data_IF_698714473079
#
_entry.id   IF_698714473079
#
_cell.length_a   1.000
_cell.length_b   1.000
_cell.length_c   1.000
_cell.angle_alpha   90.00
_cell.angle_beta   90.00
_cell.angle_gamma   90.00
#
_symmetry.space_group_name_H-M   'P 1'
#
loop_
_entity.id
_entity.type
_entity.pdbx_description
1 polymer ?
#
# COMPACT_ATOMS: atom_id res chain seq x y z
N UNK A 1 -0.66 -11.64 56.09
CA UNK A 1 -0.96 -11.59 54.94
C UNK A 1 -1.32 -10.14 53.57
N UNK A 2 -1.67 -9.09 54.24
CA UNK A 2 -2.24 -8.17 53.72
C UNK A 2 -1.26 -7.50 53.96
N UNK A 3 0.37 -7.17 54.86
CA UNK A 3 1.31 -6.58 54.67
C UNK A 3 2.07 -6.91 53.71
N UNK A 4 2.37 -7.83 53.17
CA UNK A 4 2.80 -8.84 52.04
C UNK A 4 3.03 -8.14 50.49
N UNK A 5 1.67 -7.97 50.48
CA UNK A 5 0.82 -7.59 49.43
C UNK A 5 0.52 -5.97 49.29
N UNK A 6 0.88 -5.10 50.51
CA UNK A 6 1.38 -3.39 49.96
C UNK A 6 2.59 -3.22 49.62
N UNK A 7 3.44 -4.09 49.95
CA UNK A 7 4.83 -4.16 50.00
C UNK A 7 5.33 -4.38 48.51
N UNK A 8 4.65 -5.40 47.90
CA UNK A 8 4.87 -5.57 46.46
C UNK A 8 3.93 -4.79 45.64
N UNK A 9 3.46 -4.23 46.08
CA UNK A 9 2.15 -3.15 44.95
C UNK A 9 3.41 -1.91 44.89
N UNK A 10 3.83 -1.21 46.34
CA UNK A 10 4.76 -0.26 46.28
C UNK A 10 6.14 -0.61 45.55
N UNK A 11 6.55 -1.98 45.70
CA UNK A 11 7.60 -2.21 44.93
C UNK A 11 7.94 -1.95 43.22
N UNK A 12 6.48 -2.49 43.08
CA UNK A 12 6.31 -2.58 41.56
C UNK A 12 5.97 -1.16 41.18
N UNK A 13 5.08 -0.43 41.82
CA UNK A 13 5.38 1.16 41.66
C UNK A 13 6.10 2.01 41.65
N UNK A 14 7.43 1.92 42.11
CA UNK A 14 8.36 2.12 42.60
C UNK A 14 8.82 1.73 40.96
N UNK A 15 9.49 0.54 41.04
CA UNK A 15 10.35 0.01 39.61
C UNK A 15 9.30 1.17 38.25
N UNK A 16 8.00 1.20 38.28
CA UNK A 16 7.18 1.48 37.02
C UNK A 16 7.57 3.08 36.85
N UNK A 17 7.59 3.26 37.93
CA UNK A 17 7.99 5.37 38.02
C UNK A 17 9.69 4.99 37.54
N UNK A 18 10.46 4.40 38.26
CA UNK A 18 11.78 4.22 37.80
C UNK A 18 11.80 4.05 36.23
N UNK A 19 11.30 3.20 35.66
CA UNK A 19 11.48 2.41 34.32
C UNK A 19 10.80 3.98 33.59
N UNK A 20 9.67 4.70 34.11
CA UNK A 20 9.32 6.20 32.86
C UNK A 20 10.25 7.18 33.22
N UNK A 21 10.84 6.99 34.62
CA UNK A 21 11.96 8.62 34.80
C UNK A 21 13.40 8.18 33.84
N UNK A 22 13.79 6.57 33.38
CA UNK A 22 14.51 6.80 32.55
C UNK A 22 13.98 6.47 30.80
N UNK A 23 12.78 6.74 30.60
CA UNK A 23 12.52 6.96 29.56
C UNK A 23 12.18 5.32 28.80
N UNK A 24 12.61 4.61 29.69
CA UNK A 24 12.39 2.90 29.34
C UNK A 24 11.09 2.41 29.15
N UNK A 25 10.00 3.10 29.58
CA UNK A 25 8.92 2.83 29.29
C UNK A 25 7.73 3.76 28.46
N UNK A 26 7.67 4.38 27.25
CA UNK A 26 6.92 4.73 26.60
C UNK A 26 5.10 4.82 26.95
N UNK A 27 5.13 6.47 27.55
CA UNK A 27 3.96 6.58 27.96
C UNK A 27 3.40 6.01 26.85
N UNK A 28 1.74 5.04 27.55
CA UNK A 28 0.90 4.29 26.31
C UNK A 28 0.61 5.69 25.46
N UNK A 29 0.82 5.56 24.53
CA UNK A 29 0.20 6.46 23.18
C UNK A 29 -1.30 6.42 23.42
N UNK A 30 -2.15 7.11 23.49
CA UNK A 30 -3.95 7.09 23.60
C UNK A 30 -3.70 6.71 22.06
N UNK A 31 -3.96 5.21 21.84
CA UNK A 31 -4.71 4.85 20.59
C UNK A 31 -5.97 5.19 20.08
N UNK A 32 -5.44 6.19 18.54
CA UNK A 32 -6.56 6.57 18.14
C UNK A 32 -7.78 6.12 17.02
N UNK A 33 -8.67 6.01 17.48
CA UNK A 33 -9.61 4.62 16.64
C UNK A 33 -10.05 5.51 15.54
N UNK A 34 -10.22 4.92 13.88
CA UNK A 34 -10.34 5.15 12.67
C UNK A 34 -11.84 5.47 13.24
N UNK A 35 -12.02 6.96 12.60
CA UNK A 35 -13.34 7.20 12.48
C UNK A 35 -13.36 7.99 11.26
N UNK A 36 -14.82 8.45 10.62
CA UNK A 36 -15.10 9.59 9.40
C UNK A 36 -14.63 10.65 10.35
N UNK A 37 -14.00 11.41 9.43
CA UNK A 37 -13.19 13.16 10.31
C UNK A 37 -13.77 13.57 9.15
N UNK A 38 -14.25 13.48 7.85
CA UNK A 38 -15.22 14.91 7.21
C UNK A 38 -16.65 14.17 7.28
N UNK A 39 -17.22 15.30 7.32
CA UNK A 39 -18.77 15.50 7.77
C UNK A 39 -19.51 14.34 6.41
N UNK A 40 -19.07 15.09 5.32
CA UNK A 40 -19.66 14.26 4.11
C UNK A 40 -18.98 13.59 3.04
N UNK A 41 -17.72 12.85 3.98
CA UNK A 41 -18.07 11.15 3.08
C UNK A 41 -17.98 11.11 2.89
N UNK A 42 -17.79 10.59 1.18
CA UNK A 42 -18.75 9.28 0.22
C UNK A 42 -18.33 8.49 0.40
N UNK A 43 -17.34 8.13 0.62
CA UNK A 43 -16.31 6.95 0.57
C UNK A 43 -14.91 6.46 1.40
N UNK A 44 -14.48 5.72 1.76
CA UNK A 44 -13.29 5.82 2.82
C UNK A 44 -12.75 4.79 2.53
N UNK A 45 -11.21 4.50 2.96
CA UNK A 45 -10.65 3.42 2.51
C UNK A 45 -9.33 3.57 3.37
N UNK A 46 -8.77 1.94 3.42
CA UNK A 46 -7.24 2.29 3.90
C UNK A 46 -6.09 2.11 3.23
N UNK A 47 -5.33 2.60 2.50
CA UNK A 47 -4.07 2.23 1.45
C UNK A 47 -2.99 1.85 2.42
N UNK A 48 -2.42 0.08 1.95
CA UNK A 48 -1.11 0.34 2.24
C UNK A 48 -0.52 -0.90 1.41
N UNK A 49 0.57 -1.28 1.41
CA UNK A 49 1.57 -1.83 0.52
C UNK A 49 2.52 -3.27 1.09
N UNK A 50 3.01 -3.68 0.24
CA UNK A 50 4.53 -4.92 0.79
C UNK A 50 4.62 -5.34 2.10
N UNK A 51 3.45 -5.96 2.29
CA UNK A 51 3.46 -6.81 3.33
C UNK A 51 4.18 -8.19 3.35
N UNK A 52 4.74 -8.73 2.24
CA UNK A 52 5.83 -9.47 2.08
C UNK A 52 5.75 -10.70 2.94
N UNK A 53 4.43 -11.25 3.50
CA UNK A 53 4.57 -12.23 4.47
C UNK A 53 5.00 -13.41 4.13
N UNK A 54 6.20 -14.17 4.97
CA UNK A 54 6.89 -15.63 4.62
C UNK A 54 7.31 -15.97 5.58
N UNK A 55 7.34 -17.32 5.55
CA UNK A 55 7.80 -18.44 6.33
C UNK A 55 9.01 -18.30 7.46
N UNK A 56 10.05 -17.45 6.13
CA UNK A 56 11.41 -17.30 7.39
C UNK A 56 11.50 -15.74 7.83
N UNK A 57 10.91 -14.91 7.59
CA UNK A 57 10.82 -13.68 8.55
C UNK A 57 9.61 -13.37 9.49
N UNK A 58 9.02 -13.94 10.34
CA UNK A 58 7.73 -13.89 10.85
C UNK A 58 7.77 -11.86 11.47
N UNK A 59 8.23 -11.52 11.45
CA UNK A 59 8.51 -9.63 11.58
C UNK A 59 7.38 -9.30 10.89
N UNK A 60 7.24 -9.49 9.78
CA UNK A 60 6.73 -8.99 8.75
C UNK A 60 5.00 -9.20 8.89
N UNK A 61 5.00 -10.21 9.29
CA UNK A 61 3.71 -11.00 9.28
C UNK A 61 3.25 -10.02 11.06
N UNK A 62 4.28 -9.77 12.11
CA UNK A 62 3.84 -9.15 12.71
C UNK A 62 3.39 -7.79 12.80
N UNK A 63 4.13 -7.67 11.68
CA UNK A 63 3.63 -5.99 11.42
C UNK A 63 2.34 -6.03 10.79
N UNK A 64 1.72 -7.41 9.68
CA UNK A 64 0.87 -7.11 8.93
C UNK A 64 -0.55 -7.19 10.39
N UNK A 65 -0.26 -8.36 11.26
CA UNK A 65 -1.08 -8.29 12.72
C UNK A 65 -1.69 -7.21 13.42
N UNK A 66 -0.56 -6.72 13.20
CA UNK A 66 -0.77 -5.01 14.01
C UNK A 66 -1.67 -4.17 13.24
N UNK A 67 -1.05 -4.07 12.20
CA UNK A 67 -2.28 -3.36 11.24
C UNK A 67 -4.04 -3.52 11.14
N UNK A 68 -3.61 -4.89 11.30
CA UNK A 68 -5.07 -6.06 10.96
C UNK A 68 -5.61 -5.66 12.60
N UNK A 69 -5.37 -5.23 13.04
CA UNK A 69 -5.46 -5.20 14.89
C UNK A 69 -6.07 -3.76 15.04
N UNK A 70 -5.57 -2.99 14.25
CA UNK A 70 -5.97 -1.84 14.44
C UNK A 70 -6.95 -1.11 14.06
N UNK A 71 -6.93 -1.71 12.83
CA UNK A 71 -8.37 -1.77 11.40
C UNK A 71 -9.27 -2.61 12.40
N UNK A 72 -9.59 -3.56 12.24
CA UNK A 72 -10.49 -4.38 13.17
C UNK A 72 -11.12 -3.62 13.97
N UNK A 73 -10.84 -2.75 14.99
CA UNK A 73 -10.88 -1.57 16.55
C UNK A 73 -11.17 -0.62 15.34
N UNK A 74 -11.19 -0.25 14.45
CA UNK A 74 -12.09 1.26 13.58
C UNK A 74 -13.59 1.28 13.77
N UNK A 75 -13.70 2.37 14.15
CA UNK A 75 -15.58 2.62 14.69
C UNK A 75 -15.97 2.96 13.93
N UNK A 76 -15.88 3.19 12.72
CA UNK A 76 -16.37 2.85 11.08
C UNK A 76 -15.97 1.87 10.18
N UNK A 77 -16.96 1.44 9.73
CA UNK A 77 -16.58 -0.11 8.41
C UNK A 77 -15.94 1.04 7.32
N UNK A 78 -14.95 0.41 7.11
CA UNK A 78 -14.17 1.01 5.61
C UNK A 78 -14.65 0.37 4.88
N UNK A 79 -14.98 1.10 3.50
CA UNK A 79 -15.98 0.77 2.49
C UNK A 79 -14.79 0.37 1.49
N UNK A 80 -12.77 -0.02 1.41
CA UNK A 80 -12.20 -0.80 1.28
C UNK A 80 -11.03 -1.05 1.97
N UNK A 81 -10.25 -1.96 1.67
CA UNK A 81 -9.32 -2.38 2.37
C UNK A 81 -7.98 -2.50 1.35
N UNK A 82 -7.16 -1.91 0.79
CA UNK A 82 -6.44 -1.87 -0.32
C UNK A 82 -4.94 -2.19 0.13
N UNK A 83 -4.70 -3.18 -1.24
CA UNK A 83 -2.74 -3.50 -0.44
C UNK A 83 -2.10 -3.26 -2.05
N UNK A 84 -1.65 -2.26 -2.16
CA UNK A 84 -0.71 -2.23 -3.55
C UNK A 84 0.72 -3.25 -3.78
N UNK A 85 0.02 -4.00 -3.84
CA UNK A 85 1.26 -5.37 -4.21
C UNK A 85 1.93 -6.04 -3.26
N UNK A 86 3.10 -7.03 -3.45
CA UNK A 86 3.55 -7.22 -2.46
C UNK A 86 3.06 -8.07 -1.59
N UNK A 87 1.82 -8.54 -1.25
CA UNK A 87 1.00 -9.28 -0.64
C UNK A 87 2.17 -10.76 0.47
N UNK A 88 2.89 -11.43 -0.71
CA UNK A 88 3.14 -12.69 -0.19
C UNK A 88 4.70 -12.40 -1.02
N UNK A 89 5.85 -13.13 -0.14
CA UNK A 89 7.12 -13.03 -0.79
C UNK A 89 7.27 -13.98 -1.61
N UNK A 90 7.29 -15.20 -1.71
CA UNK A 90 7.58 -16.25 -2.17
C UNK A 90 5.99 -16.47 -3.51
N UNK A 91 4.96 -16.10 -3.17
CA UNK A 91 3.76 -16.48 -3.99
C UNK A 91 3.22 -18.07 -3.77
N UNK A 92 3.99 -18.58 -2.40
CA UNK A 92 3.18 -20.14 -1.80
C UNK A 92 1.70 -19.70 -1.35
N UNK A 93 0.93 -21.11 -1.46
CA UNK A 93 -0.28 -20.60 -1.01
C UNK A 93 -0.17 -20.88 0.53
N UNK A 94 0.51 -20.95 1.30
CA UNK A 94 1.07 -21.19 2.77
C UNK A 94 0.61 -19.64 3.09
N UNK A 95 2.16 -18.87 2.41
CA UNK A 95 1.96 -17.55 2.66
C UNK A 95 0.51 -16.72 2.19
N UNK A 96 -0.14 -17.20 1.29
CA UNK A 96 -1.38 -16.36 1.19
C UNK A 96 -2.62 -17.19 2.49
N UNK A 97 -2.48 -17.92 2.75
CA UNK A 97 -3.22 -18.82 4.16
C UNK A 97 -3.22 -18.17 5.20
N UNK A 98 -1.79 -17.75 5.73
CA UNK A 98 -1.46 -16.66 6.50
C UNK A 98 -2.29 -15.51 6.46
N UNK A 99 -1.78 -14.35 5.46
CA UNK A 99 -2.47 -13.37 5.03
C UNK A 99 -3.90 -12.87 5.09
N UNK A 100 -4.68 -14.79 4.75
CA UNK A 100 -5.79 -14.17 5.13
C UNK A 100 -6.50 -14.19 6.50
N UNK A 101 -5.64 -15.36 7.17
CA UNK A 101 -6.21 -15.94 8.51
C UNK A 101 -5.98 -14.12 9.44
N UNK A 102 -4.65 -13.38 8.80
CA UNK A 102 -4.87 -12.29 9.52
C UNK A 102 -5.40 -10.86 9.15
N UNK A 103 -5.88 -11.30 7.77
CA UNK A 103 -6.98 -9.60 7.66
C UNK A 103 -8.28 -10.03 7.28
N UNK A 104 -8.79 -11.20 7.21
CA UNK A 104 -10.51 -11.64 6.86
C UNK A 104 -11.28 -10.53 7.88
N UNK A 105 -10.54 -10.71 9.11
CA UNK A 105 -11.57 -9.85 10.25
C UNK A 105 -11.38 -8.63 10.25
N UNK A 106 -10.40 -8.09 9.21
CA UNK A 106 -10.74 -6.39 9.41
C UNK A 106 -11.88 -6.03 9.20
N UNK A 107 -12.61 -4.60 9.57
CA UNK A 107 -13.71 -4.12 9.68
C UNK A 107 -13.74 -3.35 7.92
N UNK A 108 -13.53 -3.99 7.34
CA UNK A 108 -13.84 -3.82 5.67
C UNK A 108 -14.70 -4.61 4.85
N UNK A 109 -16.00 -3.53 3.99
CA UNK A 109 -16.76 -4.22 3.51
C UNK A 109 -16.12 -4.59 2.21
N UNK A 110 -14.91 -4.27 1.52
CA UNK A 110 -14.19 -4.98 0.80
C UNK A 110 -12.64 -5.30 0.88
N UNK A 111 -12.23 -6.19 -0.24
CA UNK A 111 -10.65 -6.22 -0.44
C UNK A 111 -10.35 -6.06 -1.66
N UNK A 112 -9.51 -5.21 -2.04
CA UNK A 112 -8.74 -4.34 -3.34
C UNK A 112 -7.27 -5.02 -3.10
N UNK A 113 -6.53 -5.59 -3.95
CA UNK A 113 -5.55 -5.99 -3.69
C UNK A 113 -4.62 -6.29 -5.09
N UNK A 114 -3.80 -5.53 -5.36
CA UNK A 114 -2.64 -5.26 -6.67
C UNK A 114 -1.56 -6.32 -6.30
N UNK A 115 -1.17 -7.47 -7.54
CA UNK A 115 0.06 -8.18 -7.37
C UNK A 115 1.12 -7.24 -7.54
N UNK A 116 2.05 -8.17 -6.91
CA UNK A 116 3.56 -7.40 -7.16
C UNK A 116 4.30 -8.42 -7.68
N UNK A 117 5.86 -7.96 -7.94
CA UNK A 117 6.69 -8.88 -8.51
C UNK A 117 6.90 -10.19 -8.09
N UNK A 118 6.93 -10.15 -5.98
CA UNK A 118 6.92 -10.84 -5.41
C UNK A 118 5.89 -12.13 -5.02
N UNK A 119 4.82 -11.77 -5.72
CA UNK A 119 3.68 -12.87 -5.69
C UNK A 119 3.64 -13.50 -7.15
N UNK A 120 4.18 -13.08 -7.93
CA UNK A 120 4.58 -13.76 -9.33
C UNK A 120 5.29 -14.39 -9.40
N UNK A 121 7.12 -13.88 -9.20
CA UNK A 121 8.25 -13.98 -9.80
C UNK A 121 8.72 -15.32 -9.85
N UNK A 122 8.13 -16.27 -8.97
CA UNK A 122 8.78 -17.47 -8.44
C UNK A 122 8.49 -18.63 -9.23
N UNK A 123 7.58 -18.41 -9.95
CA UNK A 123 6.66 -19.54 -10.62
C UNK A 123 6.20 -19.85 -11.95
N UNK A 124 5.50 -20.61 -12.75
CA UNK A 124 4.39 -19.92 -13.95
C UNK A 124 3.87 -19.71 -13.77
N UNK A 125 3.89 -18.18 -14.28
CA UNK A 125 2.97 -16.95 -14.41
C UNK A 125 1.56 -17.70 -14.26
N UNK A 126 0.90 -18.65 -14.68
CA UNK A 126 -0.66 -18.72 -14.93
C UNK A 126 -0.85 -19.72 -13.76
N UNK A 127 0.30 -20.35 -13.08
CA UNK A 127 0.32 -20.89 -11.81
C UNK A 127 -0.28 -20.56 -10.73
N UNK A 128 0.87 -18.85 -10.67
CA UNK A 128 0.50 -17.62 -9.43
C UNK A 128 -0.14 -16.62 -9.92
N UNK A 129 -0.47 -16.45 -10.99
CA UNK A 129 -1.70 -15.30 -11.62
C UNK A 129 -2.99 -16.20 -10.85
N UNK A 130 -3.03 -17.40 -11.33
CA UNK A 130 -4.21 -18.52 -10.94
C UNK A 130 -4.47 -18.56 -8.70
N UNK A 131 -3.23 -18.84 -8.73
CA UNK A 131 -3.39 -18.61 -7.35
C UNK A 131 -3.42 -17.45 -6.40
N UNK A 132 -2.84 -16.42 -6.95
CA UNK A 132 -3.30 -14.45 -6.25
C UNK A 132 -4.87 -14.65 -6.26
N UNK A 133 -5.74 -14.85 -7.41
CA UNK A 133 -6.98 -14.51 -8.15
C UNK A 133 -7.79 -15.70 -6.82
N UNK A 134 -7.76 -16.21 -7.04
CA UNK A 134 -7.90 -17.62 -5.89
C UNK A 134 -8.06 -16.64 -4.22
N UNK A 135 -7.04 -16.72 -3.93
CA UNK A 135 -6.93 -15.48 -2.86
C UNK A 135 -7.62 -14.76 -2.41
N UNK A 136 -7.65 -13.55 -3.38
CA UNK A 136 -7.99 -12.36 -3.45
C UNK A 136 -9.73 -12.82 -3.32
N UNK A 137 -10.38 -13.91 -4.25
CA UNK A 137 -11.60 -14.15 -4.25
C UNK A 137 -12.07 -14.75 -2.80
N UNK A 138 -11.38 -15.42 -2.16
CA UNK A 138 -11.51 -15.79 -0.16
C UNK A 138 -11.60 -14.89 0.05
N UNK A 139 -11.32 -13.41 -0.22
CA UNK A 139 -11.72 -12.45 0.68
C UNK A 139 -12.94 -11.99 0.60
N UNK A 140 -13.26 -12.26 -0.40
CA UNK A 140 -14.59 -10.69 -1.48
C UNK A 140 -15.47 -11.96 -1.30
N UNK A 141 -16.85 -11.26 -1.50
CA UNK A 141 -18.16 -11.56 -1.35
C UNK A 141 -18.36 -12.23 -3.19
N UNK A 142 -18.57 -13.17 -3.39
CA UNK A 142 -19.00 -13.75 -4.71
C UNK A 142 -18.91 -13.22 -6.34
N UNK A 143 -20.06 -11.97 -5.48
CA UNK A 143 -20.52 -11.09 -6.91
C UNK A 143 -19.55 -9.90 -6.95
N UNK A 144 -18.41 -9.96 -6.33
CA UNK A 144 -17.42 -8.79 -6.41
C UNK A 144 -16.39 -10.26 -7.06
N UNK A 145 -16.16 -11.07 -7.41
CA UNK A 145 -15.01 -12.02 -8.16
C UNK A 145 -14.48 -11.53 -9.11
N UNK A 146 -13.35 -11.43 -9.24
CA UNK A 146 -12.22 -11.30 -10.25
C UNK A 146 -11.70 -12.62 -11.15
N UNK A 147 -11.23 -12.26 -12.36
CA UNK A 147 -10.98 -12.99 -12.94
C UNK A 147 -9.67 -13.34 -13.40
N UNK A 148 -8.66 -12.17 -13.20
CA UNK A 148 -7.83 -11.66 -13.54
C UNK A 148 -6.72 -10.85 -12.37
N UNK A 149 -5.74 -10.33 -12.55
CA UNK A 149 -4.66 -9.89 -11.98
C UNK A 149 -4.97 -8.59 -12.21
N UNK A 150 -5.29 -8.03 -13.27
CA UNK A 150 -6.09 -6.66 -14.00
C UNK A 150 -7.51 -6.51 -13.86
N UNK A 151 -7.83 -5.95 -13.22
CA UNK A 151 -9.54 -5.76 -13.07
C UNK A 151 -10.00 -4.23 -12.89
N UNK A 152 -11.22 -4.23 -12.60
CA UNK A 152 -11.92 -2.92 -12.03
C UNK A 152 -13.06 -3.27 -11.24
N UNK A 153 -12.53 -2.55 -10.30
CA UNK A 153 -13.60 -2.99 -8.75
C UNK A 153 -14.10 -1.70 -8.89
N UNK A 154 -15.91 -1.80 -8.53
CA UNK A 154 -16.82 -0.87 -7.84
C UNK A 154 -16.64 -0.72 -6.21
N UNK A 155 -16.84 0.76 -5.62
CA UNK A 155 -17.21 0.91 -4.46
C UNK A 155 -17.47 2.15 -4.23
N UNK A 156 -19.12 2.51 -3.94
CA UNK A 156 -19.91 3.12 -3.93
C UNK A 156 -20.05 4.18 -4.44
N UNK A 157 -20.05 3.42 -6.13
CA UNK A 157 -19.90 3.96 -7.82
C UNK A 157 -18.79 4.68 -7.43
N UNK A 158 -17.49 4.59 -7.14
CA UNK A 158 -16.08 4.78 -7.48
C UNK A 158 -15.44 3.93 -8.00
N UNK A 159 -14.62 4.32 -8.58
CA UNK A 159 -13.93 2.65 -9.23
C UNK A 159 -12.19 2.75 -8.96
N UNK A 160 -11.92 1.33 -8.65
CA UNK A 160 -10.93 1.11 -8.94
C UNK A 160 -10.25 0.14 -9.89
N UNK A 161 -9.18 0.54 -10.60
CA UNK A 161 -8.68 0.09 -11.48
C UNK A 161 -7.40 -0.64 -11.22
N UNK A 162 -7.20 -1.71 -11.31
CA UNK A 162 -6.15 -2.74 -10.62
C UNK A 162 -5.42 -2.98 -12.26
N UNK A 163 -4.08 -2.78 -12.24
CA UNK A 163 -2.77 -3.14 -13.60
C UNK A 163 -1.84 -3.46 -12.94
N UNK A 164 -1.75 -5.11 -13.64
CA UNK A 164 -0.67 -6.09 -12.57
C UNK A 164 0.03 -6.16 -14.31
N UNK A 165 1.52 -6.70 -13.80
CA UNK A 165 2.36 -7.65 -15.05
C UNK A 165 1.51 -8.55 -15.69
N UNK A 166 1.70 -8.66 -16.83
CA UNK A 166 0.86 -9.35 -17.69
C UNK A 166 1.61 -10.66 -18.18
N UNK A 167 2.95 -11.03 -17.76
CA UNK A 167 3.91 -12.10 -17.43
C UNK A 167 5.01 -11.93 -16.19
N UNK A 168 5.59 -13.12 -16.33
CA UNK A 168 6.60 -12.90 -15.32
C UNK A 168 7.70 -13.03 -15.41
N UNK A 169 8.28 -11.44 -14.85
CA UNK A 169 8.96 -10.44 -14.49
C UNK A 169 10.07 -10.58 -12.86
N UNK A 170 10.97 -9.93 -12.88
CA UNK A 170 11.64 -10.36 -11.96
C UNK A 170 11.67 -8.98 -10.84
N UNK A 171 11.71 -7.63 -11.29
CA UNK A 171 11.69 -6.65 -9.98
C UNK A 171 10.70 -5.40 -11.30
N UNK A 172 10.57 -5.21 -12.20
CA UNK A 172 9.74 -4.54 -12.83
C UNK A 172 8.42 -5.49 -13.34
N UNK A 173 7.68 -4.44 -14.39
CA UNK A 173 6.05 -5.39 -14.63
C UNK A 173 6.11 -5.02 -16.46
N UNK A 174 5.37 -5.88 -16.80
CA UNK A 174 5.07 -6.27 -18.70
C UNK A 174 3.73 -5.72 -18.76
N UNK A 175 3.17 -4.44 -19.11
CA UNK A 175 1.92 -4.15 -19.51
C UNK A 175 1.71 -4.21 -20.85
N UNK A 176 1.09 -5.61 -21.27
CA UNK A 176 0.79 -5.34 -22.40
C UNK A 176 -0.25 -4.97 -23.52
N UNK A 177 -0.19 -4.49 -24.89
CA UNK A 177 -0.60 -3.52 -25.68
C UNK A 177 -2.23 -4.23 -25.09
N UNK A 178 -2.64 -5.05 -24.98
CA UNK A 178 -4.22 -5.50 -24.86
C UNK A 178 -4.87 -4.53 -23.07
N UNK A 179 -3.73 -4.72 -22.34
CA UNK A 179 -4.11 -4.36 -21.13
C UNK A 179 -3.84 -2.57 -21.12
N UNK A 180 -2.63 -2.13 -22.20
CA UNK A 180 -3.24 -0.49 -21.84
C UNK A 180 -4.27 -0.08 -23.04
N UNK A 181 -4.69 -0.86 -23.64
CA UNK A 181 -5.98 -0.15 -24.69
C UNK A 181 -7.29 -1.02 -23.59
N UNK A 182 -7.10 -1.96 -22.58
CA UNK A 182 -8.24 -1.85 -21.69
C UNK A 182 -8.41 -0.73 -20.78
N UNK A 183 -7.53 -0.66 -19.86
CA UNK A 183 -7.01 0.57 -19.11
C UNK A 183 -7.14 1.90 -19.78
N UNK A 184 -7.08 2.59 -20.62
CA UNK A 184 -8.09 3.29 -21.26
C UNK A 184 -9.15 3.45 -21.82
N UNK A 185 -9.83 2.38 -21.85
CA UNK A 185 -11.05 1.89 -22.26
C UNK A 185 -12.36 2.42 -20.81
N UNK A 186 -11.65 1.40 -19.73
CA UNK A 186 -11.77 1.98 -18.28
C UNK A 186 -11.87 3.26 -17.57
N UNK A 187 -10.96 3.81 -17.79
CA UNK A 187 -10.68 5.10 -17.36
C UNK A 187 -11.32 6.15 -18.28
N UNK A 188 -11.51 5.86 -19.64
CA UNK A 188 -12.92 6.60 -20.09
C UNK A 188 -14.00 6.52 -19.49
N UNK A 189 -14.49 5.45 -18.74
CA UNK A 189 -15.76 5.08 -18.54
C UNK A 189 -15.95 5.55 -16.94
N UNK A 190 -14.40 5.60 -16.31
CA UNK A 190 -14.87 5.27 -14.64
C UNK A 190 -14.73 7.57 -14.26
N UNK A 191 -14.08 8.19 -15.43
CA UNK A 191 -14.06 9.61 -15.37
C UNK A 191 -15.23 10.57 -15.94
N UNK A 192 -16.03 9.47 -16.81
CA UNK A 192 -17.20 10.29 -17.29
C UNK A 192 -18.16 11.03 -16.78
N UNK A 193 -17.89 11.32 -15.13
CA UNK A 193 -18.94 11.62 -14.13
C UNK A 193 -18.52 12.61 -13.59
N UNK A 194 -17.13 13.03 -13.41
CA UNK A 194 -16.42 13.57 -13.03
C UNK A 194 -15.71 12.99 -11.69
N UNK A 195 -15.80 11.94 -11.11
CA UNK A 195 -15.44 11.21 -9.85
C UNK A 195 -13.50 11.25 -10.12
N UNK A 196 -13.47 11.21 -8.97
CA UNK A 196 -11.60 10.50 -8.97
C UNK A 196 -12.23 8.88 -8.92
N UNK A 197 -10.42 8.78 -9.91
CA UNK A 197 -10.44 7.21 -10.37
C UNK A 197 -8.93 6.75 -9.67
N UNK A 198 -8.88 5.73 -8.95
CA UNK A 198 -7.96 5.34 -8.39
C UNK A 198 -7.46 4.05 -9.07
N UNK A 199 -6.63 4.23 -9.91
CA UNK A 199 -5.62 3.10 -10.81
C UNK A 199 -4.27 2.59 -9.47
N UNK A 200 -4.37 1.14 -9.56
CA UNK A 200 -3.58 0.64 -8.44
C UNK A 200 -2.71 -0.18 -9.06
N UNK A 201 -0.96 -0.01 -9.38
CA UNK A 201 -0.27 -0.79 -9.83
C UNK A 201 0.97 -0.80 -8.53
N UNK A 202 1.55 -2.34 -8.71
CA UNK A 202 2.68 -2.70 -7.79
C UNK A 202 3.74 -1.44 -8.01
N UNK A 203 4.58 -1.42 -9.27
CA UNK A 203 5.40 -0.87 -9.66
C UNK A 203 4.96 0.45 -10.06
N UNK A 204 5.75 1.77 -9.84
CA UNK A 204 5.51 2.86 -10.06
C UNK A 204 5.96 3.09 -11.70
N UNK A 205 5.84 4.26 -12.08
CA UNK A 205 6.63 4.81 -13.47
C UNK A 205 7.83 5.06 -13.15
N UNK A 206 8.54 5.05 -13.95
CA UNK A 206 9.95 5.16 -14.20
C UNK A 206 10.19 6.86 -14.00
N UNK A 207 11.61 6.84 -13.30
CA UNK A 207 11.62 7.87 -12.42
C UNK A 207 10.53 8.90 -11.70
N UNK A 208 9.92 7.98 -11.36
CA UNK A 208 8.49 8.38 -10.68
C UNK A 208 9.09 8.70 -9.23
N UNK A 209 8.41 9.23 -8.08
CA UNK A 209 8.26 9.74 -6.89
C UNK A 209 10.08 10.50 -6.23
N UNK A 210 10.21 11.11 -7.04
CA UNK A 210 11.84 11.69 -7.33
C UNK A 210 13.08 10.90 -7.29
N UNK A 211 12.83 9.35 -7.62
CA UNK A 211 13.70 8.54 -7.46
C UNK A 211 14.43 8.25 -8.48
N UNK A 212 15.34 8.70 -9.19
CA UNK A 212 16.32 8.50 -10.32
C UNK A 212 16.12 7.08 -10.96
N UNK A 213 15.67 7.03 -12.05
CA UNK A 213 15.47 6.12 -13.09
C UNK A 213 15.48 4.71 -12.13
N UNK A 214 15.46 3.90 -10.83
CA UNK A 214 15.15 2.96 -11.07
C UNK A 214 15.86 2.17 -9.45
N UNK A 215 14.78 1.38 -8.72
CA UNK A 215 15.17 0.54 -7.89
C UNK A 215 16.35 -0.57 -7.96
N UNK A 216 17.51 -0.41 -7.47
CA UNK A 216 18.34 -1.29 -8.13
C UNK A 216 19.86 -0.81 -8.84
N UNK A 217 19.43 0.30 -9.04
CA UNK A 217 21.01 1.31 -10.12
C UNK A 217 21.40 1.87 -8.64
N UNK A 218 21.03 3.57 -9.09
CA UNK A 218 22.07 4.30 -8.58
C UNK A 218 21.32 4.32 -7.10
N UNK A 219 19.81 4.24 -6.70
CA UNK A 219 19.21 4.78 -5.49
C UNK A 219 19.57 3.15 -4.42
N UNK A 220 19.72 1.91 -5.33
CA UNK A 220 20.40 0.75 -3.98
C UNK A 220 21.08 0.38 -4.62
N UNK A 221 22.32 0.92 -4.42
CA UNK A 221 23.68 -0.03 -5.07
C UNK A 221 24.35 -1.64 -4.28
N UNK A 222 23.42 -1.65 -3.65
CA UNK A 222 23.41 -3.25 -2.83
C UNK A 222 23.24 -4.10 -3.62
N UNK A 223 21.82 -3.63 -4.03
CA UNK A 223 20.90 -4.03 -5.25
C UNK A 223 21.52 -4.41 -6.60
N UNK A 224 21.82 -3.46 -7.15
CA UNK A 224 22.56 -2.93 -8.03
C UNK A 224 24.14 -4.26 -8.58
N UNK A 225 24.82 -4.68 -7.06
CA UNK A 225 25.40 -5.34 -7.16
C UNK A 225 25.35 -6.64 -7.23
N UNK A 226 23.81 -7.28 -6.54
CA UNK A 226 23.54 -8.38 -6.89
C UNK A 226 23.31 -8.85 -8.40
N UNK A 227 23.10 -8.52 -9.12
CA UNK A 227 22.56 -8.21 -10.64
C UNK A 227 23.71 -8.99 -11.13
N UNK A 228 23.68 -9.86 -11.94
CA UNK A 228 24.82 -10.14 -13.27
C UNK A 228 25.37 -9.30 -14.13
N UNK A 229 26.43 -8.92 -14.62
CA UNK A 229 26.78 -7.92 -15.78
C UNK A 229 25.95 -7.98 -17.20
N UNK A 230 25.50 -8.81 -17.40
CA UNK A 230 24.25 -9.23 -18.24
C UNK A 230 23.16 -9.10 -18.15
N UNK A 231 22.59 -9.03 -16.88
CA UNK A 231 21.08 -8.44 -16.89
C UNK A 231 21.37 -7.33 -16.37
N UNK A 232 22.30 -6.46 -16.65
CA UNK A 232 22.50 -4.40 -16.47
C UNK A 232 22.09 -3.81 -17.69
N UNK A 233 22.05 -4.60 -19.25
CA UNK A 233 21.96 -3.90 -20.07
C UNK A 233 21.13 -3.15 -20.44
N UNK A 234 19.49 -3.48 -20.87
CA UNK A 234 19.13 -2.34 -22.03
C UNK A 234 17.43 -2.52 -20.95
N UNK A 235 17.39 -3.30 -19.99
CA UNK A 235 16.26 -2.72 -18.97
C UNK A 235 16.73 -2.16 -17.52
N UNK A 236 18.15 -1.71 -17.63
CA UNK A 236 18.41 -1.16 -16.80
C UNK A 236 18.05 -0.12 -16.15
N UNK A 237 17.61 0.74 -16.99
CA UNK A 237 16.42 1.87 -16.76
C UNK A 237 15.74 2.00 -16.29
N UNK A 238 14.73 0.30 -16.28
CA UNK A 238 13.11 0.25 -15.84
C UNK A 238 12.87 -0.57 -14.29
N UNK A 239 14.16 -1.21 -14.48
CA UNK A 239 14.27 -1.89 -12.91
C UNK A 239 13.59 -1.38 -11.90
N UNK A 240 12.71 -2.12 -10.93
CA UNK A 240 11.72 -1.25 -9.92
C UNK A 240 10.47 -0.11 -10.23
N UNK A 241 10.30 -0.83 -11.83
CA UNK A 241 9.30 0.58 -12.44
C UNK A 241 8.26 -0.36 -13.22
N UNK A 242 7.38 0.18 -13.79
CA UNK A 242 7.02 -0.35 -14.79
C UNK A 242 7.53 -0.71 -15.94
N UNK A 243 8.82 -0.08 -15.89
CA UNK A 243 9.26 -1.12 -17.04
C UNK A 243 9.09 -0.02 -18.79
N UNK A 244 9.26 -0.82 -19.74
CA UNK A 244 9.16 -0.25 -21.57
C UNK A 244 8.30 0.65 -20.73
N UNK A 245 6.82 -0.09 -20.63
CA UNK A 245 5.01 0.28 -20.75
C UNK A 245 5.05 1.86 -19.94
N UNK A 246 6.11 2.38 -18.84
CA UNK A 246 5.91 3.33 -18.40
C UNK A 246 5.59 4.80 -18.99
N UNK A 247 6.12 5.13 -20.42
CA UNK A 247 5.88 5.98 -21.00
C UNK A 247 4.12 5.84 -21.21
N UNK A 248 3.91 4.61 -21.49
CA UNK A 248 2.36 4.26 -22.19
C UNK A 248 1.25 4.41 -21.28
N UNK A 249 1.68 3.98 -20.06
CA UNK A 249 0.85 4.40 -19.07
C UNK A 249 0.67 5.67 -18.87
N UNK A 250 1.86 6.66 -18.39
CA UNK A 250 1.84 7.84 -18.18
C UNK A 250 1.08 8.92 -19.20
N UNK A 251 1.27 8.58 -20.45
CA UNK A 251 0.10 9.13 -21.28
C UNK A 251 -1.22 8.93 -21.54
N UNK A 252 -1.49 7.67 -21.25
CA UNK A 252 -2.87 6.55 -21.03
C UNK A 252 -3.72 7.56 -19.30
N UNK A 253 -2.72 7.31 -18.37
CA UNK A 253 -3.43 8.07 -17.39
C UNK A 253 -3.18 10.16 -17.24
N UNK A 254 -2.80 10.66 -17.87
CA UNK A 254 -2.46 11.96 -17.93
C UNK A 254 -3.47 12.59 -18.69
N UNK A 255 -4.32 11.64 -19.68
CA UNK A 255 -5.63 12.54 -20.63
C UNK A 255 -6.64 12.56 -19.67
N UNK A 256 -7.04 12.09 -18.74
CA UNK A 256 -8.07 11.75 -17.75
C UNK A 256 -7.93 12.50 -16.57
N UNK A 257 -9.16 13.20 -15.76
CA UNK A 257 -8.66 14.04 -15.02
C UNK A 257 -8.92 13.30 -13.40
N UNK A 258 -8.58 13.80 -12.35
CA UNK A 258 -9.01 13.57 -10.94
C UNK A 258 -8.53 11.94 -10.80
N UNK A 259 -7.14 11.20 -11.42
CA UNK A 259 -6.50 10.51 -11.38
C UNK A 259 -5.64 9.85 -10.40
N UNK A 260 -5.72 9.24 -9.60
CA UNK A 260 -4.60 8.73 -8.32
C UNK A 260 -4.19 7.28 -9.04
N UNK A 261 -2.44 7.41 -9.23
CA UNK A 261 -1.88 6.65 -9.19
C UNK A 261 -1.02 5.63 -8.37
N UNK A 262 -1.74 4.64 -7.90
CA UNK A 262 -1.28 4.38 -6.38
C UNK A 262 -0.01 3.07 -6.15
N UNK A 263 0.75 3.39 -5.96
CA UNK A 263 1.95 2.38 -6.30
C UNK A 263 2.26 2.06 -4.83
N UNK A 264 3.55 1.22 -4.66
CA UNK A 264 3.96 0.18 -3.65
C UNK A 264 5.53 0.09 -3.77
N UNK A 265 6.11 -1.29 -3.59
CA UNK A 265 7.58 -1.84 -3.98
C UNK A 265 8.55 -0.66 -3.90
N UNK A 266 8.61 0.05 -3.52
CA UNK A 266 9.74 1.47 -3.74
C UNK A 266 10.69 1.21 -2.05
N UNK A 267 9.41 0.42 -1.22
CA UNK A 267 9.71 0.89 0.28
C UNK A 267 9.78 1.98 0.89
N UNK A 268 9.70 2.94 0.47
CA UNK A 268 10.38 4.19 0.38
C UNK A 268 8.99 4.63 1.92
N UNK A 269 10.15 5.30 3.08
CA UNK A 269 9.35 5.68 4.18
C UNK A 269 8.43 6.74 3.51
N UNK A 270 7.09 7.52 4.25
CA UNK A 270 6.50 8.56 4.26
C UNK A 270 7.27 10.04 4.29
N UNK A 271 6.88 10.81 3.36
CA UNK A 271 7.87 12.37 3.14
C UNK A 271 8.00 12.91 1.86
N UNK A 272 9.20 13.38 1.55
CA UNK A 272 9.10 13.97 0.05
C UNK A 272 8.78 13.55 -1.14
N UNK A 273 8.88 11.84 -1.19
CA UNK A 273 8.51 10.52 -2.16
C UNK A 273 7.48 10.74 -2.08
N UNK A 274 6.52 10.86 -1.29
CA UNK A 274 5.04 10.40 -0.99
C UNK A 274 4.32 10.50 -2.23
N UNK A 275 4.37 11.92 -2.27
CA UNK A 275 3.32 12.25 -3.24
C UNK A 275 3.79 13.13 -4.53
N UNK A 276 2.90 12.96 -5.74
CA UNK A 276 3.57 13.30 -6.94
C UNK A 276 2.72 13.92 -7.31
N UNK A 277 2.74 14.94 -8.55
CA UNK A 277 2.18 15.63 -9.55
C UNK A 277 2.39 14.75 -10.72
N UNK A 278 1.69 14.10 -11.15
CA UNK A 278 1.71 13.24 -12.85
C UNK A 278 1.81 14.15 -13.66
N UNK A 279 0.42 15.02 -13.52
CA UNK A 279 -0.13 16.08 -14.68
C UNK A 279 -1.13 16.78 -13.51
N UNK A 280 -0.10 18.06 -13.89
CA UNK A 280 -1.22 19.50 -12.77
C UNK A 280 -2.22 19.89 -13.74
N UNK A 281 -2.56 19.89 -14.62
CA UNK A 281 -3.38 20.12 -16.03
C UNK A 281 -4.76 19.65 -15.56
N UNK A 282 -4.83 17.69 -15.60
CA UNK A 282 -5.70 16.96 -15.19
C UNK A 282 -5.86 16.46 -13.93
N UNK A 283 -5.45 16.93 -12.88
CA UNK A 283 -5.00 16.68 -11.48
C UNK A 283 -5.11 14.99 -11.64
N UNK A 284 -3.75 14.66 -11.65
CA UNK A 284 -3.57 13.25 -12.00
C UNK A 284 -1.82 13.47 -11.10
N UNK A 285 -2.70 12.51 -9.74
CA UNK A 285 -1.39 12.50 -8.86
C UNK A 285 -1.12 10.85 -8.57
N UNK A 286 0.38 11.17 -8.36
CA UNK A 286 1.34 9.15 -7.98
C UNK A 286 1.04 9.79 -6.56
N UNK A 287 0.76 8.57 -6.19
CA UNK A 287 0.82 8.30 -4.61
C UNK A 287 2.15 6.82 -4.41
N UNK A 288 2.98 7.39 -3.37
CA UNK A 288 3.71 5.79 -3.29
C UNK A 288 3.72 5.73 -1.82
N UNK A 289 3.13 3.97 -1.53
CA UNK A 289 2.85 3.45 -0.42
C UNK A 289 3.89 3.10 0.03
N UNK A 290 3.88 3.32 1.97
CA UNK A 290 5.26 2.47 2.41
C UNK A 290 5.11 1.18 2.81
N UNK A 291 5.99 0.27 3.03
CA UNK A 291 6.05 -1.14 3.03
C UNK A 291 5.02 -1.45 4.44
N UNK A 292 4.29 -2.41 4.64
CA UNK A 292 4.39 -2.46 5.90
C UNK A 292 4.81 -3.45 6.41
N UNK A 293 5.67 -4.40 5.59
CA UNK A 293 6.18 -5.87 6.09
C UNK A 293 8.07 -5.39 6.16
N UNK A 294 8.44 -4.64 5.25
CA UNK A 294 9.13 -4.33 4.54
C UNK A 294 10.40 -3.60 5.42
N UNK A 295 11.38 -3.03 6.26
CA UNK A 295 12.02 -2.23 6.67
C UNK A 295 11.85 -0.74 5.50
N UNK A 296 11.21 0.47 5.84
CA UNK A 296 11.33 1.75 4.73
C UNK A 296 12.43 2.61 4.69
N UNK A 297 12.93 2.88 3.56
CA UNK A 297 13.99 3.82 3.95
C UNK A 297 13.72 5.61 3.07
N UNK A 298 14.50 6.35 2.92
CA UNK A 298 14.73 7.66 2.01
C UNK A 298 13.15 8.58 2.35
N UNK A 299 12.35 8.33 3.54
CA UNK A 299 11.40 9.03 4.06
C UNK A 299 11.81 9.37 4.90
N UNK A 300 10.78 10.90 5.79
CA UNK A 300 11.17 11.39 7.08
C UNK A 300 10.53 10.34 7.98
N UNK A 301 9.46 9.66 7.88
CA UNK A 301 8.91 8.45 8.74
C UNK A 301 8.78 7.05 8.02
N UNK A 302 9.68 6.58 8.25
CA UNK A 302 10.07 5.24 7.98
C UNK A 302 9.33 4.14 9.03
N UNK A 303 8.86 3.68 9.68
CA UNK A 303 8.48 3.13 10.30
C UNK A 303 7.61 1.78 9.61
N UNK A 304 7.48 0.39 9.64
CA UNK A 304 6.80 -0.42 9.39
C UNK A 304 5.46 -0.48 9.97
N UNK A 305 4.29 -1.04 9.21
CA UNK A 305 2.67 -0.92 9.00
C UNK A 305 2.45 0.33 9.15
N UNK A 306 2.95 1.19 8.20
CA UNK A 306 2.26 2.47 8.00
C UNK A 306 1.44 2.87 6.62
N UNK A 307 0.65 3.50 6.35
CA UNK A 307 -0.12 3.79 4.97
C UNK A 307 -0.65 4.96 5.54
N UNK A 308 -1.67 4.60 4.38
CA UNK A 308 -3.10 5.77 4.57
C UNK A 308 -4.57 5.50 4.97
N UNK A 309 -5.33 6.14 5.96
CA UNK A 309 -6.37 6.32 5.74
C UNK A 309 -7.08 7.39 5.09
N UNK A 310 -7.76 7.22 3.84
CA UNK A 310 -8.27 7.94 2.85
C UNK A 310 -9.99 7.86 2.86
N UNK A 311 -10.20 9.28 2.87
CA UNK A 311 -12.07 10.02 2.32
C UNK A 311 -11.58 10.58 1.05
N UNK A 312 -12.82 10.40 0.45
CA UNK A 312 -13.43 11.04 -0.49
C UNK A 312 -14.43 12.33 -0.74
N UNK A 313 -14.34 13.12 -0.39
CA UNK A 313 -15.90 14.23 -0.26
C UNK A 313 -16.34 14.26 -1.76
N UNK A 314 -17.62 15.39 -1.57
CA UNK A 314 -17.89 15.65 -2.96
C UNK A 314 -16.95 17.17 -3.96
N UNK A 315 -16.29 17.20 -2.94
CA UNK A 315 -15.02 18.47 -3.48
C UNK A 315 -13.19 17.76 -3.73
N UNK A 316 -13.30 16.97 -2.74
CA UNK A 316 -11.82 16.48 -2.71
C UNK A 316 -11.41 15.28 -2.50
N UNK A 317 -10.26 14.67 -2.29
CA UNK A 317 -9.72 13.44 -1.52
C UNK A 317 -8.39 13.70 -0.94
N UNK A 318 -8.65 12.94 0.22
CA UNK A 318 -7.63 13.32 1.90
C UNK A 318 -7.41 12.42 1.90
N UNK A 319 -5.82 12.27 2.34
CA UNK A 319 -5.10 11.14 2.64
C UNK A 319 -4.56 11.20 4.17
N UNK A 320 -4.87 10.83 4.64
CA UNK A 320 -4.23 10.91 6.42
C UNK A 320 -3.02 10.28 6.33
N UNK A 321 -1.92 10.51 6.85
CA UNK A 321 -0.92 8.97 6.97
C UNK A 321 -1.24 8.64 8.41
N UNK A 322 -1.10 7.34 8.35
CA UNK A 322 -1.12 6.51 9.33
C UNK A 322 -0.12 5.79 9.85
N UNK A 323 0.12 5.32 11.32
CA UNK A 323 0.94 4.45 11.84
C UNK A 323 0.35 3.58 12.70
N UNK A 324 -0.71 2.55 11.75
CA UNK A 324 -1.22 1.36 11.89
C UNK A 324 -0.73 0.94 13.25
N UNK A 325 0.28 0.25 13.02
CA UNK A 325 1.00 -0.47 14.07
C UNK A 325 1.09 0.40 15.60
N UNK A 326 1.11 1.74 15.51
CA UNK A 326 0.83 2.71 16.82
C UNK A 326 -0.63 3.26 17.15
N UNK A 327 -1.31 2.81 16.15
CA UNK A 327 -3.02 2.70 16.13
C UNK A 327 -2.93 4.18 16.13
N UNK A 328 -2.11 5.36 15.29
CA UNK A 328 -2.49 7.07 15.64
C UNK A 328 -2.44 7.54 14.37
N UNK A 329 -2.85 8.85 14.06
CA UNK A 329 -2.72 9.64 13.00
C UNK A 329 -1.16 10.01 12.92
N UNK A 330 -0.50 10.22 11.64
CA UNK A 330 1.03 11.38 11.79
C UNK A 330 0.69 12.86 12.22
N UNK A 331 1.24 13.27 12.13
CA UNK A 331 1.09 15.20 12.27
C UNK A 331 2.28 15.47 11.27
N UNK A 332 2.08 16.97 11.22
CA UNK A 332 3.50 17.43 10.73
C UNK A 332 4.87 17.60 11.37
N UNK A 333 5.18 16.96 12.97
CA UNK A 333 5.85 16.96 13.43
C UNK A 333 6.59 15.63 12.75
N UNK A 334 6.10 14.50 12.59
CA UNK A 334 6.14 13.19 11.85
C UNK A 334 7.17 13.59 10.34
N UNK A 335 5.66 14.40 9.71
CA UNK A 335 6.43 14.32 8.04
C UNK A 335 5.40 15.86 7.50
N UNK A 336 6.20 16.63 6.64
CA UNK A 336 4.69 17.85 6.61
C UNK A 336 3.48 17.90 5.56
N UNK A 337 3.55 16.51 4.95
CA UNK A 337 2.54 15.92 4.63
C UNK A 337 1.80 14.82 5.02
N UNK A 338 1.56 14.91 6.02
CA UNK A 338 0.99 13.90 7.13
C UNK A 338 -0.43 14.04 6.77
N UNK A 339 -1.37 15.10 6.26
CA UNK A 339 -2.45 15.24 5.56
C UNK A 339 -1.88 15.77 4.33
N UNK A 340 -2.85 15.31 3.41
CA UNK A 340 -2.67 15.47 1.91
C UNK A 340 -3.85 15.83 1.60
N UNK A 341 -4.25 17.17 0.84
CA UNK A 341 -5.55 17.17 0.26
C UNK A 341 -5.41 17.67 -1.25
N UNK A 342 -5.67 16.69 -1.92
CA UNK A 342 -6.36 16.69 -3.59
C UNK A 342 -7.69 17.46 -3.81
N UNK A 343 -8.37 18.42 -4.20
CA UNK A 343 -9.43 19.12 -5.22
C UNK A 343 -9.80 18.62 -6.13
N UNK A 344 -11.22 17.83 -5.86
CA UNK A 344 -11.57 17.31 -7.60
C UNK A 344 -12.09 18.67 -8.51
N UNK A 345 -11.85 18.53 -9.94
CA UNK A 345 -11.85 19.57 -10.51
C UNK A 345 -12.84 19.04 -11.65
#
# INVERSE_FOLDING_TARGET
MAHFSDAIYQLVSLIMSFLMSIGAIATPSTTETIDIIEEDTVINFVLTGDTQVCNYNPSRETSLIAVAEDLKNSSTTLDAFIIAGDVVENGFQDEYNRVFDDIRDINAANFILASGNHDIRLREYEQSSSRFVSFMNSLNIEQNAVDSLSYTYEVNGYTFIVIASDQHEFEESYISRQQLEWLNQELKKATADGKPVFVIAHQPLAEGHGLPNTWGTQSMPGEAGRLPDYERKDSYDYTGSIGEQSNDVYDIISRYQNVFFITGHLHTGLGQNTYQTINAENNVQGINVPSIGIANKDGTYNNTGTGFYVEVTPDEVIFYARDFAQGRYLTTDDFSEAVAVFPII
#
